data_IF_045353905267
#
_entry.id   IF_045353905267
#
_cell.length_a   1.000
_cell.length_b   1.000
_cell.length_c   1.000
_cell.angle_alpha   90.00
_cell.angle_beta   90.00
_cell.angle_gamma   90.00
#
_symmetry.space_group_name_H-M   'P 1'
#
loop_
_entity.id
_entity.type
_entity.pdbx_description
1 polymer ?
#
# COMPACT_ATOMS: atom_id res chain seq x y z
N UNK A 1 13.52 0.35 2.39
CA UNK A 1 12.77 -0.11 2.25
C UNK A 1 11.94 -0.77 3.21
N UNK A 2 10.50 -0.34 3.09
CA UNK A 2 9.63 -1.11 4.01
C UNK A 2 8.53 -1.31 3.34
N UNK A 3 8.13 -3.03 3.77
CA UNK A 3 7.49 -4.32 3.26
C UNK A 3 5.64 -4.49 4.15
N UNK A 4 4.87 -4.34 3.36
CA UNK A 4 3.55 -4.76 4.17
C UNK A 4 3.06 -5.83 3.53
N UNK A 5 3.15 -7.27 3.78
CA UNK A 5 2.35 -8.05 3.45
C UNK A 5 0.80 -8.18 4.26
N UNK A 6 -0.43 -8.08 3.49
CA UNK A 6 -1.54 -7.89 3.91
C UNK A 6 -2.16 -9.51 4.08
N UNK A 7 -1.22 -10.35 2.67
CA UNK A 7 -2.20 -12.12 3.27
C UNK A 7 -3.05 -12.43 4.61
N UNK A 8 -1.62 -11.85 6.06
CA UNK A 8 -2.03 -12.82 6.68
C UNK A 8 -3.37 -12.45 7.16
N UNK A 9 -3.83 -11.04 7.06
CA UNK A 9 -5.03 -10.56 7.21
C UNK A 9 -6.28 -10.28 6.32
N UNK A 10 -6.32 -10.77 4.78
CA UNK A 10 -6.68 -10.70 3.81
C UNK A 10 -8.54 -10.98 4.05
N UNK A 11 -8.61 -11.76 5.51
CA UNK A 11 -10.09 -11.81 5.64
C UNK A 11 -10.64 -10.61 6.13
N UNK A 12 -10.16 -10.01 7.30
CA UNK A 12 -10.21 -8.72 7.81
C UNK A 12 -10.42 -7.20 7.24
N UNK A 13 -11.40 -6.72 6.89
CA UNK A 13 -11.45 -5.42 5.86
C UNK A 13 -10.49 -4.21 7.01
N UNK A 14 -11.39 -4.24 8.40
CA UNK A 14 -10.48 -3.36 9.35
C UNK A 14 -9.21 -3.18 9.13
N UNK A 15 -9.15 -4.17 9.67
CA UNK A 15 -7.28 -5.02 9.97
C UNK A 15 -6.48 -4.71 8.80
N UNK A 16 -7.22 -4.50 7.26
CA UNK A 16 -6.36 -4.19 5.93
C UNK A 16 -6.46 -2.32 6.16
N UNK A 17 -6.94 -2.02 6.22
CA UNK A 17 -7.06 -0.75 6.20
C UNK A 17 -6.24 -0.24 7.28
N UNK A 18 -6.65 -0.60 8.50
CA UNK A 18 -5.66 -0.36 9.49
C UNK A 18 -4.06 -0.38 9.01
N UNK A 19 -3.73 -1.89 8.79
CA UNK A 19 -2.34 -1.97 8.60
C UNK A 19 -1.78 -0.81 7.28
N UNK A 20 -2.84 -0.60 6.21
CA UNK A 20 -2.63 0.79 5.12
C UNK A 20 -1.92 1.76 5.61
N UNK A 21 -3.29 2.07 6.48
CA UNK A 21 -2.91 3.57 7.32
C UNK A 21 -1.50 3.57 7.64
N UNK A 22 -1.44 2.25 8.34
CA UNK A 22 -0.25 2.66 9.28
C UNK A 22 0.88 2.44 8.61
N UNK A 23 1.40 1.39 7.86
CA UNK A 23 2.38 1.66 6.47
C UNK A 23 2.59 2.94 6.05
N UNK A 24 1.48 3.64 5.14
CA UNK A 24 1.80 4.72 4.58
C UNK A 24 2.69 5.77 5.75
N UNK A 25 1.95 6.23 7.17
CA UNK A 25 2.60 6.58 7.95
C UNK A 25 3.99 6.38 8.61
N UNK A 26 4.04 5.29 8.95
CA UNK A 26 5.59 4.53 8.89
C UNK A 26 6.33 4.72 8.38
N UNK A 27 6.26 4.71 6.55
CA UNK A 27 7.15 5.10 5.53
C UNK A 27 7.34 6.44 5.54
N UNK A 28 6.31 7.19 5.14
CA UNK A 28 6.90 8.52 5.80
C UNK A 28 7.69 9.11 6.47
N UNK A 29 7.12 9.17 7.64
CA UNK A 29 8.02 9.21 8.48
C UNK A 29 9.72 8.58 8.63
N UNK A 30 9.77 7.64 8.25
CA UNK A 30 11.25 6.87 7.85
C UNK A 30 12.23 7.85 6.76
N UNK A 31 11.05 8.53 6.03
CA UNK A 31 11.97 8.85 4.91
C UNK A 31 12.21 8.47 3.58
N UNK A 32 11.84 6.81 3.72
CA UNK A 32 12.13 5.66 2.55
C UNK A 32 11.03 6.22 1.37
N UNK A 33 11.96 6.14 0.59
CA UNK A 33 10.93 7.39 -1.03
C UNK A 33 10.07 6.18 -1.88
N UNK A 34 9.93 4.20 -1.01
CA UNK A 34 8.99 3.63 -1.54
C UNK A 34 8.48 2.53 -0.41
N UNK A 35 7.24 2.68 -0.35
CA UNK A 35 6.34 1.72 0.19
C UNK A 35 5.96 0.78 -0.52
N UNK A 36 6.72 -0.82 0.10
CA UNK A 36 5.91 -2.09 -0.98
C UNK A 36 4.41 -2.24 -0.39
N UNK A 37 3.21 -2.73 -0.79
CA UNK A 37 2.65 -3.20 -0.40
C UNK A 37 2.08 -4.85 -1.06
N UNK A 38 1.96 -6.24 -0.48
CA UNK A 38 1.53 -7.22 -0.87
C UNK A 38 0.68 -7.84 -1.21
N UNK A 39 -0.27 -7.45 -1.70
CA UNK A 39 -1.78 -8.18 -1.42
C UNK A 39 -1.86 -9.50 -2.09
N UNK A 40 -1.05 -9.78 -2.85
CA UNK A 40 -0.52 -11.25 -3.72
C UNK A 40 -1.65 -11.43 -4.98
N UNK A 41 -1.24 -12.27 -5.72
CA UNK A 41 -1.85 -12.31 -7.27
C UNK A 41 -3.08 -13.17 -6.93
N UNK A 42 -3.60 -14.37 -6.42
CA UNK A 42 -4.78 -14.72 -5.62
C UNK A 42 -6.04 -14.39 -7.03
N UNK A 43 -7.29 -14.08 -5.90
CA UNK A 43 -8.43 -13.43 -6.93
C UNK A 43 -8.19 -11.96 -7.76
N UNK A 44 -7.34 -11.39 -7.05
CA UNK A 44 -7.20 -9.72 -7.29
C UNK A 44 -8.22 -9.31 -6.25
N UNK A 45 -9.00 -9.81 -5.62
CA UNK A 45 -9.89 -8.98 -4.70
C UNK A 45 -9.18 -8.24 -3.78
N UNK A 46 -8.18 -8.70 -2.78
CA UNK A 46 -7.33 -8.16 -2.12
C UNK A 46 -6.45 -6.87 -2.35
N UNK A 47 -6.26 -6.99 -3.34
CA UNK A 47 -5.53 -6.13 -4.68
C UNK A 47 -6.65 -5.22 -5.10
N UNK A 48 -7.74 -5.13 -5.30
CA UNK A 48 -8.73 -4.04 -5.66
C UNK A 48 -9.33 -3.75 -4.23
N UNK A 49 -8.92 -3.89 -3.52
CA UNK A 49 -9.27 -3.16 -2.07
C UNK A 49 -8.41 -2.38 -1.81
N UNK A 50 -6.97 -2.61 -2.36
CA UNK A 50 -5.76 -1.68 -1.93
C UNK A 50 -5.75 -0.64 -2.56
N UNK A 51 -6.26 -0.86 -4.08
CA UNK A 51 -6.71 0.11 -4.63
C UNK A 51 -7.46 0.85 -4.54
N UNK A 52 -8.70 0.89 -4.41
CA UNK A 52 -9.75 1.53 -3.77
C UNK A 52 -9.49 2.15 -2.56
N UNK A 53 -8.81 1.57 -1.71
CA UNK A 53 -7.97 2.69 -0.67
C UNK A 53 -7.16 3.68 -0.59
N UNK A 54 -6.12 3.21 -1.77
CA UNK A 54 -5.71 4.29 -2.20
C UNK A 54 -5.89 5.69 -3.14
N UNK A 55 -6.99 4.93 -3.84
CA UNK A 55 -7.86 6.05 -4.77
C UNK A 55 -8.67 7.13 -3.73
N UNK A 56 -8.74 6.40 -2.59
CA UNK A 56 -9.40 7.71 -1.29
C UNK A 56 -8.86 9.20 -0.95
N UNK A 57 -9.53 9.87 -1.60
CA UNK A 57 -8.81 11.42 -1.55
C UNK A 57 -8.43 12.31 -0.88
N UNK A 58 -8.40 11.97 0.54
CA UNK A 58 -7.52 11.77 1.61
C UNK A 58 -6.72 10.80 2.01
N UNK A 59 -6.48 9.57 1.68
CA UNK A 59 -5.62 8.80 1.53
C UNK A 59 -4.34 9.43 -0.13
N UNK A 60 -4.73 9.72 -1.38
CA UNK A 60 -4.28 10.13 -2.02
C UNK A 60 -3.37 11.42 -1.85
N UNK A 61 -3.45 12.03 -0.92
CA UNK A 61 -2.92 13.28 -0.39
C UNK A 61 -1.28 12.88 0.74
N UNK A 62 -1.61 11.52 1.13
CA UNK A 62 -0.06 11.01 1.92
C UNK A 62 1.13 10.91 1.07
N UNK A 63 0.46 10.45 -0.42
CA UNK A 63 1.89 10.35 -0.92
C UNK A 63 1.43 10.65 -2.47
N UNK A 64 2.48 10.29 -3.20
CA UNK A 64 3.25 11.11 -4.67
C UNK A 64 2.21 9.97 -5.82
N UNK A 65 2.54 9.22 -6.31
CA UNK A 65 2.00 8.05 -6.79
C UNK A 65 1.89 6.63 -6.25
N UNK A 66 1.17 5.66 -7.36
CA UNK A 66 1.58 4.17 -6.72
C UNK A 66 1.12 3.72 -7.94
N UNK A 67 1.83 2.61 -7.61
CA UNK A 67 1.71 1.77 -9.38
C UNK A 67 1.27 0.00 -8.97
N UNK A 68 1.04 -0.91 -10.21
CA UNK A 68 1.13 -2.05 -9.45
C UNK A 68 2.51 -2.74 -10.31
N UNK A 69 3.49 -3.35 -9.45
CA UNK A 69 4.48 -3.34 -10.15
C UNK A 69 4.49 -4.64 -11.19
N UNK A 70 5.00 -4.10 -12.30
CA UNK A 70 4.69 -4.65 -13.95
C UNK A 70 5.78 -6.14 -13.87
N UNK A 71 6.70 -6.31 -13.02
CA UNK A 71 7.16 -7.83 -13.13
C UNK A 71 6.38 -8.58 -11.82
N UNK A 72 6.44 -7.89 -11.07
CA UNK A 72 4.96 -8.22 -10.29
C UNK A 72 3.91 -8.05 -9.87
N UNK A 73 2.87 -8.60 -10.75
CA UNK A 73 1.34 -8.23 -10.73
C UNK A 73 0.65 -8.44 -8.76
N UNK A 74 1.53 -9.03 -7.98
CA UNK A 74 1.20 -9.33 -6.35
C UNK A 74 1.91 -7.93 -5.50
N UNK A 75 2.32 -7.38 -6.06
CA UNK A 75 2.86 -6.18 -5.44
C UNK A 75 2.63 -4.88 -5.97
N UNK A 76 2.23 -3.72 -5.01
CA UNK A 76 1.76 -2.27 -5.42
C UNK A 76 2.90 -1.83 -4.50
N UNK A 77 3.54 -0.76 -5.36
CA UNK A 77 4.26 -0.03 -5.14
C UNK A 77 4.21 1.86 -4.85
N UNK A 78 4.45 1.98 -3.93
CA UNK A 78 3.88 3.45 -2.83
C UNK A 78 4.81 4.02 -3.38
N UNK A 79 4.57 5.24 -4.10
CA UNK A 79 6.01 5.95 -4.11
C UNK A 79 5.69 7.30 -3.47
N UNK A 80 6.34 7.62 -2.20
CA UNK A 80 6.43 8.70 -1.02
C UNK A 80 7.00 9.95 -1.31
N UNK A 81 6.80 10.96 -1.18
CA UNK A 81 7.14 12.17 -1.32
C UNK A 81 8.46 12.66 -0.33
N UNK A 82 9.28 13.28 -1.22
CA UNK A 82 10.55 13.36 -0.46
C UNK A 82 10.32 14.46 0.80
N UNK A 83 10.73 13.61 2.14
CA UNK A 83 11.10 14.90 3.23
C UNK A 83 11.77 16.09 2.68
N UNK A 84 11.30 16.79 2.16
CA UNK A 84 12.27 18.23 1.66
C UNK A 84 12.58 18.73 3.11
#
# INVERSE_FOLDING_TARGET
MITVDLHPIFRNNRDIELALRQALFRAAATGEPVLELIPGKGSGKLKARVIAFLGQPHVKRLYDRFEVDPENGGRILVHLRASA
#
